data_IF_275549956080
#
_entry.id   IF_275549956080
#
_cell.length_a   1.000
_cell.length_b   1.000
_cell.length_c   1.000
_cell.angle_alpha   90.00
_cell.angle_beta   90.00
_cell.angle_gamma   90.00
#
_symmetry.space_group_name_H-M   'P 1'
#
loop_
_entity.id
_entity.type
_entity.pdbx_description
1 polymer ?
#
# COMPACT_ATOMS: atom_id res chain seq x y z
N UNK A 1 -10.60 19.48 14.93
CA UNK A 1 -10.77 18.50 15.17
C UNK A 1 -11.43 17.73 14.02
N UNK A 2 -11.96 18.60 13.29
CA UNK A 2 -12.91 17.71 11.78
C UNK A 2 -11.96 17.04 10.67
N UNK A 3 -10.55 18.07 10.54
CA UNK A 3 -9.76 17.47 9.59
C UNK A 3 -8.38 16.64 10.21
N UNK A 4 -8.88 16.35 11.71
CA UNK A 4 -7.89 14.77 12.70
C UNK A 4 -8.88 13.65 12.51
N UNK A 5 -10.06 13.64 12.40
CA UNK A 5 -11.16 12.43 12.11
C UNK A 5 -11.09 12.11 10.71
N UNK A 6 -11.08 13.33 9.45
CA UNK A 6 -10.77 12.72 8.22
C UNK A 6 -9.21 11.72 7.86
N UNK A 7 -8.35 11.98 8.63
CA UNK A 7 -6.97 11.16 8.46
C UNK A 7 -7.08 10.09 9.31
N UNK A 8 -8.26 9.74 10.28
CA UNK A 8 -8.38 8.55 11.00
C UNK A 8 -9.70 7.66 10.37
N UNK A 9 -10.66 8.16 8.94
CA UNK A 9 -10.99 7.54 7.97
C UNK A 9 -10.49 6.97 7.36
N UNK A 10 -9.53 7.74 6.63
CA UNK A 10 -8.76 7.31 5.70
C UNK A 10 -7.51 5.92 6.15
N UNK A 11 -7.32 6.33 7.06
CA UNK A 11 -6.48 4.73 8.31
C UNK A 11 -6.99 3.40 7.81
N UNK A 12 -8.25 3.65 8.51
CA UNK A 12 -9.40 2.30 8.47
C UNK A 12 -9.48 1.59 7.23
N UNK A 13 -9.74 2.50 5.67
CA UNK A 13 -9.55 2.00 4.54
C UNK A 13 -8.58 1.18 4.27
N UNK A 14 -7.58 2.15 4.50
CA UNK A 14 -5.97 1.48 3.97
C UNK A 14 -5.80 0.15 4.80
N UNK A 15 -5.66 0.32 6.13
CA UNK A 15 -5.59 -1.24 6.92
C UNK A 15 -6.60 -2.39 6.28
N UNK A 16 -7.94 -1.94 5.77
CA UNK A 16 -8.52 -3.17 4.85
C UNK A 16 -8.15 -3.71 4.16
N UNK A 17 -7.22 -2.33 2.71
CA UNK A 17 -7.11 -2.58 2.03
C UNK A 17 -5.88 -3.59 1.57
N UNK A 18 -5.03 -2.88 2.88
CA UNK A 18 -3.76 -3.74 3.36
C UNK A 18 -4.00 -5.36 3.52
N UNK A 19 -4.99 -5.29 4.29
CA UNK A 19 -5.45 -7.11 4.84
C UNK A 19 -5.94 -7.83 3.58
N UNK A 20 -6.89 -6.99 2.60
CA UNK A 20 -7.09 -7.42 1.45
C UNK A 20 -6.26 -7.78 1.03
N UNK A 21 -4.78 -7.29 0.27
CA UNK A 21 -3.74 -7.39 -0.41
C UNK A 21 -3.35 -8.81 0.31
N UNK A 22 -2.68 -8.64 1.55
CA UNK A 22 -2.24 -9.66 2.33
C UNK A 22 -2.76 -11.39 2.21
N UNK A 23 -4.23 -11.18 2.23
CA UNK A 23 -5.25 -12.35 2.18
C UNK A 23 -5.05 -12.96 0.80
N UNK A 24 -4.92 -11.55 -0.17
CA UNK A 24 -4.84 -11.82 -1.63
C UNK A 24 -3.27 -12.67 -2.26
N UNK A 25 -2.40 -12.37 -1.88
CA UNK A 25 -1.14 -12.99 -1.88
C UNK A 25 -1.01 -14.57 -1.31
N UNK A 26 -2.02 -14.34 0.19
CA UNK A 26 -1.45 -15.99 0.87
C UNK A 26 -2.13 -16.78 -0.34
N UNK A 27 -3.60 -16.47 -0.78
CA UNK A 27 -4.32 -17.16 -1.65
C UNK A 27 -4.12 -17.37 -3.01
N UNK A 28 -2.97 -16.85 -3.30
CA UNK A 28 -2.10 -17.18 -4.71
C UNK A 28 -0.97 -17.87 -4.70
N UNK A 29 -0.83 -18.00 -3.27
CA UNK A 29 0.40 -19.24 -2.95
C UNK A 29 -0.47 -20.74 -3.28
N UNK A 30 -1.25 -21.01 -3.30
CA UNK A 30 -1.89 -22.23 -3.59
C UNK A 30 -2.20 -22.12 -5.21
N UNK A 31 -2.11 -21.10 -5.73
CA UNK A 31 -2.56 -21.31 -6.99
C UNK A 31 -0.62 -21.68 -8.07
N UNK A 32 0.23 -21.40 -6.83
CA UNK A 32 1.80 -20.98 -7.63
C UNK A 32 2.28 -22.19 -8.69
N UNK A 33 1.19 -23.69 -8.60
CA UNK A 33 1.26 -24.74 -9.04
C UNK A 33 0.24 -25.06 -9.98
N UNK A 34 -0.91 -24.08 -10.14
CA UNK A 34 -2.09 -24.89 -10.77
C UNK A 34 -1.53 -24.61 -12.18
N UNK A 35 -2.80 -26.06 -12.74
CA UNK A 35 -2.44 -26.68 -13.38
C UNK A 35 -3.90 -26.62 -14.62
N UNK A 36 -4.84 -26.92 -14.54
CA UNK A 36 -6.27 -26.46 -14.43
C UNK A 36 -6.98 -25.60 -14.77
N UNK A 37 -7.58 -25.67 -16.05
CA UNK A 37 -8.40 -24.40 -16.11
C UNK A 37 -9.22 -23.51 -14.68
N UNK A 38 -10.00 -24.54 -14.32
CA UNK A 38 -10.16 -23.76 -12.53
C UNK A 38 -9.46 -22.87 -11.66
N UNK A 39 -8.49 -23.78 -11.44
CA UNK A 39 -7.23 -23.29 -10.52
C UNK A 39 -7.06 -21.59 -11.17
N UNK A 40 -6.91 -21.62 -12.87
CA UNK A 40 -6.16 -20.63 -13.02
C UNK A 40 -7.36 -19.13 -13.09
N UNK A 41 -8.34 -19.52 -13.44
CA UNK A 41 -9.51 -18.62 -13.08
C UNK A 41 -9.86 -18.20 -11.70
N UNK A 42 -9.83 -19.05 -10.91
CA UNK A 42 -9.37 -18.56 -9.44
C UNK A 42 -8.53 -18.47 -9.31
N UNK A 43 -7.21 -18.04 -9.77
CA UNK A 43 -5.75 -17.50 -9.74
C UNK A 43 -6.34 -15.64 -10.28
N UNK A 44 -7.16 -15.83 -11.61
CA UNK A 44 -7.28 -14.47 -12.03
C UNK A 44 -8.56 -13.94 -11.07
N UNK A 45 -9.03 -14.62 -10.20
CA UNK A 45 -10.34 -13.98 -9.63
C UNK A 45 -9.48 -12.81 -8.57
N UNK A 46 -8.67 -13.99 -7.72
CA UNK A 46 -7.56 -13.27 -7.03
C UNK A 46 -6.85 -12.60 -7.03
N UNK A 47 -6.34 -12.43 -8.46
CA UNK A 47 -5.69 -11.35 -9.15
C UNK A 47 -6.15 -9.88 -9.17
N UNK A 48 -7.34 -10.03 -9.87
CA UNK A 48 -8.06 -8.90 -9.81
C UNK A 48 -8.27 -8.35 -8.18
N UNK A 49 -8.13 -9.28 -7.52
CA UNK A 49 -9.13 -8.86 -5.78
C UNK A 49 -8.05 -7.71 -5.41
N UNK A 50 -6.53 -8.12 -5.29
CA UNK A 50 -5.70 -7.61 -5.29
C UNK A 50 -5.15 -6.54 -6.17
N UNK A 51 -5.45 -6.08 -7.02
CA UNK A 51 -4.94 -4.78 -7.96
C UNK A 51 -6.68 -3.84 -7.63
N UNK A 52 -7.40 -4.55 -6.65
CA UNK A 52 -8.19 -3.21 -6.80
C UNK A 52 -8.31 -2.68 -5.37
N UNK A 53 -7.89 -3.77 -4.59
CA UNK A 53 -7.14 -2.85 -3.24
C UNK A 53 -6.28 -2.26 -3.38
N UNK A 54 -5.11 -2.53 -4.02
CA UNK A 54 -3.88 -1.65 -4.81
C UNK A 54 -4.63 -0.39 -5.60
N UNK A 55 -5.49 -0.32 -6.15
CA UNK A 55 -5.97 0.78 -6.74
C UNK A 55 -6.78 1.84 -5.58
N UNK A 56 -7.30 1.63 -4.28
CA UNK A 56 -7.36 1.93 -3.39
C UNK A 56 -6.62 2.89 -2.62
N UNK A 57 -5.93 2.01 -2.26
CA UNK A 57 -4.59 2.51 -1.48
C UNK A 57 -3.97 3.46 -2.37
N UNK A 58 -3.42 3.24 -3.76
CA UNK A 58 -3.24 3.92 -4.70
C UNK A 58 -3.76 5.39 -4.69
N UNK A 59 -5.38 5.70 -4.95
CA UNK A 59 -6.01 6.85 -4.38
C UNK A 59 -5.77 7.68 -3.06
N UNK A 60 -5.52 6.86 -1.93
CA UNK A 60 -5.16 7.72 -0.89
C UNK A 60 -3.81 8.00 -0.98
N UNK A 61 -2.77 7.21 -1.65
CA UNK A 61 -1.54 8.07 -1.65
C UNK A 61 -1.44 9.30 -2.71
N UNK A 62 -2.56 9.31 -3.17
CA UNK A 62 -2.48 10.41 -4.29
C UNK A 62 -2.75 11.30 -3.82
N UNK A 63 -3.68 11.58 -2.84
CA UNK A 63 -4.66 12.60 -1.68
C UNK A 63 -3.14 12.99 -1.36
N UNK A 64 -2.46 11.74 -0.54
CA UNK A 64 -1.49 12.30 0.37
C UNK A 64 -0.38 13.13 -0.02
N UNK A 65 -0.10 12.83 -0.90
CA UNK A 65 0.87 13.01 -2.01
C UNK A 65 0.62 14.92 -2.13
N UNK A 66 -0.66 15.17 -2.67
CA UNK A 66 -1.75 16.66 -2.46
C UNK A 66 -1.42 17.02 -1.51
N UNK A 67 -1.95 16.87 -0.21
CA UNK A 67 -2.28 17.44 0.95
C UNK A 67 -0.99 17.60 1.58
N UNK A 68 0.35 16.96 1.12
CA UNK A 68 1.83 17.55 1.58
C UNK A 68 2.48 18.30 0.45
N UNK A 69 2.16 18.25 -0.63
CA UNK A 69 2.92 19.47 -1.87
C UNK A 69 2.48 20.49 -1.38
N UNK A 70 1.17 20.22 -0.91
CA UNK A 70 0.12 21.68 -0.45
C UNK A 70 1.11 22.66 0.76
N UNK A 71 1.74 21.71 1.76
CA UNK A 71 2.31 21.74 2.92
C UNK A 71 3.86 21.89 2.89
N UNK A 72 4.29 21.33 1.97
CA UNK A 72 5.64 22.13 1.22
C UNK A 72 5.86 23.09 0.89
N UNK A 73 4.95 23.88 -0.33
CA UNK A 73 4.41 25.28 -0.37
C UNK A 73 4.95 26.65 0.76
N UNK A 74 4.94 26.05 2.30
CA UNK A 74 4.83 26.76 3.49
C UNK A 74 5.84 26.23 4.68
N UNK A 75 6.48 25.03 4.55
CA UNK A 75 7.15 24.21 5.52
C UNK A 75 8.49 23.39 4.94
N UNK A 76 9.03 22.79 5.23
CA UNK A 76 10.40 22.05 4.42
C UNK A 76 10.11 20.57 5.89
N UNK A 77 9.69 21.01 7.37
CA UNK A 77 9.56 19.52 8.03
C UNK A 77 8.62 20.07 9.25
N UNK A 78 8.05 18.64 9.48
CA UNK A 78 6.83 18.65 10.43
C UNK A 78 7.58 18.62 11.91
N UNK A 79 7.25 18.82 12.82
CA UNK A 79 7.45 18.43 13.83
C UNK A 79 6.62 17.98 14.88
N UNK A 80 7.03 16.61 15.55
CA UNK A 80 5.89 15.00 16.37
C UNK A 80 6.33 15.89 17.80
N UNK A 81 5.97 15.23 18.94
CA UNK A 81 6.10 15.45 20.54
C UNK A 81 7.70 15.03 20.60
N UNK A 82 7.85 13.69 19.77
CA UNK A 82 9.70 13.43 19.87
C UNK A 82 10.41 13.36 19.02
N UNK A 83 9.96 13.86 17.52
CA UNK A 83 10.86 13.83 16.37
C UNK A 83 10.28 14.40 15.54
N UNK A 84 11.50 15.38 14.40
CA UNK A 84 10.96 16.00 13.26
C UNK A 84 11.40 15.14 12.09
N UNK A 85 10.10 15.25 10.78
CA UNK A 85 10.34 14.75 9.69
C UNK A 85 10.70 15.86 8.91
N UNK A 86 11.71 15.99 7.61
CA UNK A 86 11.39 16.35 6.38
C UNK A 86 10.12 15.72 5.65
N UNK A 87 9.50 16.54 5.09
CA UNK A 87 8.56 16.66 4.38
C UNK A 87 8.92 15.76 3.02
N UNK A 88 10.07 16.22 2.45
CA UNK A 88 11.06 15.16 1.34
C UNK A 88 11.09 13.77 1.36
N UNK A 89 11.34 13.28 2.77
CA UNK A 89 11.58 11.72 2.82
C UNK A 89 10.05 11.33 2.94
N UNK A 90 8.75 12.11 3.70
CA UNK A 90 7.50 11.26 3.42
C UNK A 90 7.03 11.63 2.01
N UNK A 91 7.19 12.21 0.97
CA UNK A 91 7.26 12.20 0.07
C UNK A 91 7.72 11.14 -1.31
N UNK A 92 8.60 10.90 -0.48
CA UNK A 92 9.92 9.86 -0.75
C UNK A 92 9.18 8.47 -0.63
N UNK A 93 8.54 8.27 0.69
CA UNK A 93 8.04 7.25 1.24
C UNK A 93 6.56 6.99 0.65
N UNK A 94 5.76 7.85 0.05
CA UNK A 94 4.94 8.08 -0.45
C UNK A 94 4.38 7.58 -1.91
N UNK A 95 5.95 7.76 -2.70
CA UNK A 95 5.78 7.40 -3.83
C UNK A 95 6.69 6.43 -3.89
N UNK A 96 7.46 5.07 -2.74
CA UNK A 96 7.90 4.21 -2.62
C UNK A 96 7.01 3.13 -2.60
N UNK A 97 5.74 3.73 -1.56
CA UNK A 97 4.27 2.42 -1.67
C UNK A 97 3.65 2.51 -3.14
N UNK A 98 3.42 3.62 -3.87
CA UNK A 98 2.69 3.91 -4.92
C UNK A 98 4.11 2.81 -6.01
N UNK A 99 4.72 2.73 -5.92
CA UNK A 99 5.64 1.90 -6.95
C UNK A 99 5.18 0.55 -6.10
N UNK A 100 5.60 0.24 -4.99
CA UNK A 100 5.31 -1.03 -4.44
C UNK A 100 3.77 -1.47 -4.99
N UNK A 101 2.77 -0.43 -4.99
CA UNK A 101 1.20 -0.90 -5.05
C UNK A 101 1.24 -1.49 -6.58
N UNK A 102 1.78 -0.61 -7.78
CA UNK A 102 1.62 -0.61 -9.09
C UNK A 102 2.04 -2.49 -9.25
N UNK A 103 3.49 -2.37 -8.69
CA UNK A 103 4.35 -3.79 -9.08
C UNK A 103 3.13 -4.93 -8.54
N UNK A 104 2.57 -4.98 -7.07
CA UNK A 104 2.05 -6.04 -6.83
C UNK A 104 0.47 -5.91 -7.40
N UNK A 105 0.16 -4.73 -8.01
CA UNK A 105 -1.51 -5.08 -8.65
C UNK A 105 -1.01 -5.82 -9.92
N UNK A 106 0.47 -5.03 -10.41
CA UNK A 106 0.11 -6.05 -11.91
C UNK A 106 0.67 -7.23 -12.03
N UNK A 107 1.90 -7.93 -11.04
CA UNK A 107 2.29 -9.13 -11.53
C UNK A 107 0.98 -10.11 -10.64
N UNK A 108 -0.17 -9.30 -10.33
CA UNK A 108 -1.51 -10.30 -9.46
C UNK A 108 -2.05 -10.59 -10.14
N UNK A 109 -2.73 -9.39 -11.33
CA UNK A 109 -3.50 -9.61 -12.67
C UNK A 109 -2.85 -10.22 -13.54
N UNK A 110 -1.53 -10.24 -13.70
CA UNK A 110 -0.84 -11.00 -14.58
C UNK A 110 -0.50 -12.12 -14.70
N UNK A 111 -0.52 -13.08 -12.63
CA UNK A 111 -0.28 -14.02 -12.00
C UNK A 111 -0.84 -15.35 -12.78
N UNK A 112 -2.17 -15.51 -13.08
CA UNK A 112 -2.46 -16.44 -14.13
C UNK A 112 -1.82 -16.80 -15.16
N UNK A 113 -1.38 -16.06 -16.14
CA UNK A 113 -0.81 -15.75 -17.21
C UNK A 113 0.79 -16.27 -17.49
N UNK A 114 1.38 -16.14 -16.24
CA UNK A 114 2.54 -15.99 -16.08
C UNK A 114 3.02 -17.73 -16.15
N UNK A 115 4.00 -18.31 -17.25
CA UNK A 115 4.75 -18.98 -17.21
C UNK A 115 5.22 -19.67 -15.49
N UNK A 116 5.68 -18.83 -15.13
CA UNK A 116 6.72 -19.12 -13.82
C UNK A 116 6.13 -18.38 -12.10
N UNK A 117 4.70 -18.82 -12.29
CA UNK A 117 4.08 -18.58 -11.53
C UNK A 117 4.71 -18.88 -9.58
N UNK A 118 5.30 -19.21 -9.62
CA UNK A 118 6.87 -19.45 -8.56
C UNK A 118 7.34 -18.34 -8.10
N UNK A 119 8.18 -17.59 -9.61
CA UNK A 119 8.97 -16.31 -9.58
C UNK A 119 8.06 -15.53 -9.58
N UNK A 120 6.51 -14.99 -10.24
CA UNK A 120 5.57 -13.99 -9.93
C UNK A 120 5.50 -13.79 -8.02
N UNK A 121 5.21 -15.01 -7.67
CA UNK A 121 4.70 -15.35 -6.32
C UNK A 121 5.66 -14.37 -5.35
N UNK A 122 6.99 -14.62 -5.59
CA UNK A 122 7.84 -14.34 -4.97
C UNK A 122 8.33 -13.29 -5.22
N UNK A 123 8.36 -12.60 -6.40
CA UNK A 123 8.30 -11.05 -6.64
C UNK A 123 7.15 -10.43 -5.75
N UNK A 124 5.59 -10.74 -5.90
CA UNK A 124 4.41 -10.18 -5.13
C UNK A 124 4.99 -10.12 -3.40
N UNK A 125 5.47 -11.11 -3.13
CA UNK A 125 5.86 -11.46 -1.90
C UNK A 125 6.93 -10.17 -1.36
N UNK A 126 8.18 -10.01 -2.36
CA UNK A 126 8.67 -9.26 -1.71
C UNK A 126 8.30 -7.50 -1.71
N UNK A 127 7.37 -7.48 -2.71
CA UNK A 127 6.94 -5.97 -3.17
C UNK A 127 6.27 -6.12 -1.97
N UNK A 128 4.94 -6.84 -0.95
CA UNK A 128 4.35 -6.48 -0.03
C UNK A 128 5.32 -5.78 1.41
N UNK A 129 6.22 -6.99 1.18
CA UNK A 129 7.18 -6.85 2.82
C UNK A 129 7.53 -5.34 2.79
N UNK A 130 8.23 -5.30 0.76
CA UNK A 130 8.74 -3.38 1.08
C UNK A 130 7.95 -2.37 1.22
N UNK A 131 6.56 -2.75 0.65
CA UNK A 131 5.27 -2.19 0.90
C UNK A 131 4.65 -1.66 2.38
N UNK A 132 4.57 -3.00 3.60
CA UNK A 132 4.54 -2.63 4.72
C UNK A 132 5.73 -2.33 5.29
N UNK A 133 7.05 -2.28 4.97
CA UNK A 133 8.09 -1.57 5.44
C UNK A 133 7.97 0.01 5.31
N UNK A 134 7.37 0.74 4.25
CA UNK A 134 6.87 1.83 3.83
C UNK A 134 5.97 2.53 4.22
N UNK A 135 4.83 1.76 4.27
CA UNK A 135 3.78 1.86 5.45
C UNK A 135 4.04 2.35 6.74
N UNK A 136 4.92 1.23 7.22
CA UNK A 136 5.34 1.71 8.51
C UNK A 136 6.08 2.81 8.99
N UNK A 137 6.92 3.11 7.91
CA UNK A 137 7.46 4.06 8.77
C UNK A 137 6.97 5.26 8.29
N UNK A 138 6.01 5.30 7.41
CA UNK A 138 4.43 6.84 7.43
C UNK A 138 4.21 6.91 8.73
N UNK A 139 3.52 5.39 9.08
CA UNK A 139 2.78 5.07 10.80
C UNK A 139 3.72 6.31 11.52
N UNK A 140 2.93 7.27 12.50
CA UNK A 140 3.29 7.92 13.07
C UNK A 140 2.51 7.57 14.04
N UNK A 141 3.47 6.96 15.55
CA UNK A 141 2.38 6.35 16.81
C UNK A 141 1.40 7.81 16.81
N UNK A 142 0.53 7.52 17.33
CA UNK A 142 -0.83 8.39 17.90
C UNK A 142 0.21 8.67 19.38
N UNK A 143 0.58 8.41 20.15
CA UNK A 143 1.15 9.06 21.73
C UNK A 143 2.44 10.22 21.03
N UNK A 144 2.53 10.28 19.45
CA UNK A 144 3.30 11.68 19.34
C UNK A 144 2.81 12.59 18.48
N UNK A 145 1.19 12.80 18.22
CA UNK A 145 0.36 13.80 18.21
C UNK A 145 0.52 14.52 18.96
N UNK A 146 1.08 15.85 18.77
CA UNK A 146 0.35 16.97 19.56
C UNK A 146 -0.94 17.48 19.37
N UNK A 147 -2.04 17.45 20.22
CA UNK A 147 -3.15 18.58 19.90
C UNK A 147 -2.56 19.99 19.22
N UNK A 148 -3.39 20.11 18.37
CA UNK A 148 -2.30 21.61 17.74
C UNK A 148 -3.66 22.27 18.49
N UNK A 149 -3.15 23.19 19.35
CA UNK A 149 -3.67 24.33 19.94
C UNK A 149 -3.08 25.56 19.31
#
# INVERSE_FOLDING_TARGET
MNELKQLFDEEEKIQRSVREISQGVLDLSDYALAKSPIELAEAEVVGKRIRRACDVISDEVHRARQKLGDLMTHATKVKFKKSGRELHDMENELSLIHGDLEAIGRIAEEFYKTENRKASFANINRHYSELMQHITSLMISESNLKELS
#
